data_IF_379195966207
#
_entry.id   IF_379195966207
#
_cell.length_a   1.000
_cell.length_b   1.000
_cell.length_c   1.000
_cell.angle_alpha   90.00
_cell.angle_beta   90.00
_cell.angle_gamma   90.00
#
_symmetry.space_group_name_H-M   'P 1'
#
loop_
_entity.id
_entity.type
_entity.pdbx_description
1 polymer ?
#
# COMPACT_ATOMS: atom_id res chain seq x y z
N UNK A 1 -10.43 -8.76 31.84
CA UNK A 1 -8.99 -8.97 32.42
C UNK A 1 -8.52 -9.56 31.53
N UNK A 2 -7.54 -9.33 30.91
CA UNK A 2 -6.74 -8.41 29.99
C UNK A 2 -6.58 -8.30 28.68
N UNK A 3 -7.41 -7.21 27.67
CA UNK A 3 -6.72 -7.05 26.90
C UNK A 3 -6.07 -6.03 26.35
N UNK A 4 -4.73 -5.72 27.47
CA UNK A 4 -4.49 -4.78 27.51
C UNK A 4 -2.55 -4.34 27.46
N UNK A 5 -2.10 -5.70 26.86
CA UNK A 5 -0.98 -5.71 26.75
C UNK A 5 -0.41 -6.41 25.51
N UNK A 6 -0.15 -5.66 24.35
CA UNK A 6 0.58 -5.93 23.33
C UNK A 6 -0.11 -5.73 22.24
N UNK A 7 0.02 -5.11 21.17
CA UNK A 7 -1.21 -5.02 19.66
C UNK A 7 -0.60 -6.26 19.08
N UNK A 8 -2.18 -7.45 18.85
CA UNK A 8 -1.54 -8.65 18.50
C UNK A 8 -0.78 -8.75 17.21
N UNK A 9 -0.81 -10.20 16.86
CA UNK A 9 0.05 -11.02 15.73
C UNK A 9 -0.49 -10.48 14.80
N UNK A 10 -1.70 -10.81 14.63
CA UNK A 10 -2.71 -10.09 13.95
C UNK A 10 -2.91 -8.66 12.93
N UNK A 11 -2.36 -8.14 13.78
CA UNK A 11 -2.58 -5.87 13.76
C UNK A 11 -0.84 -6.06 12.60
N UNK A 12 -0.04 -6.69 13.37
CA UNK A 12 1.49 -6.16 13.04
C UNK A 12 1.57 -7.25 11.79
N UNK A 13 2.10 -8.99 11.90
CA UNK A 13 2.30 -9.62 10.78
C UNK A 13 1.13 -9.55 9.80
N UNK A 14 0.03 -9.65 10.45
CA UNK A 14 -1.55 -9.14 8.90
C UNK A 14 -0.95 -8.18 8.37
N UNK A 15 -0.62 -7.41 8.57
CA UNK A 15 0.22 -6.32 7.20
C UNK A 15 0.86 -7.12 5.93
N UNK A 16 1.63 -8.09 6.62
CA UNK A 16 2.43 -8.55 5.46
C UNK A 16 1.52 -9.03 4.75
N UNK A 17 0.91 -10.39 5.14
CA UNK A 17 0.06 -10.94 4.75
C UNK A 17 -0.93 -10.57 3.65
N UNK A 18 -2.00 -9.13 4.48
CA UNK A 18 -2.13 -8.30 3.49
C UNK A 18 -2.07 -7.93 2.49
N UNK A 19 -0.56 -7.00 2.20
CA UNK A 19 0.44 -6.92 1.51
C UNK A 19 0.29 -7.87 0.46
N UNK A 20 0.91 -9.12 1.05
CA UNK A 20 0.99 -10.01 -0.30
C UNK A 20 0.18 -10.67 -0.88
N UNK A 21 -1.22 -10.79 -0.53
CA UNK A 21 -2.45 -10.74 -0.74
C UNK A 21 -2.26 -9.87 -2.01
N UNK A 22 -2.41 -8.85 -1.79
CA UNK A 22 -2.73 -7.24 -2.91
C UNK A 22 -2.00 -7.15 -3.36
N UNK A 23 -0.54 -7.31 -3.33
CA UNK A 23 0.56 -7.60 -4.64
C UNK A 23 0.76 -8.87 -5.44
N UNK A 24 0.00 -9.76 -5.06
CA UNK A 24 -0.09 -11.13 -5.79
C UNK A 24 -1.31 -10.58 -7.04
N UNK A 25 -2.58 -10.25 -6.48
CA UNK A 25 -3.68 -9.56 -7.48
C UNK A 25 -2.62 -8.47 -8.73
N UNK A 26 -1.92 -7.42 -7.97
CA UNK A 26 -1.23 -6.97 -9.00
C UNK A 26 -0.12 -7.79 -10.14
N UNK A 27 0.33 -7.99 -9.73
CA UNK A 27 1.53 -9.49 -10.28
C UNK A 27 0.94 -10.13 -11.57
N UNK A 28 -0.22 -10.61 -11.17
CA UNK A 28 -1.35 -11.34 -11.94
C UNK A 28 -2.34 -10.49 -13.13
N UNK A 29 -2.36 -9.35 -12.49
CA UNK A 29 -2.65 -8.50 -13.75
C UNK A 29 -2.63 -7.32 -14.50
N UNK A 30 -1.34 -6.76 -13.69
CA UNK A 30 -0.48 -5.53 -14.44
C UNK A 30 -0.09 -5.52 -15.78
N UNK A 31 0.28 -7.25 -15.91
CA UNK A 31 1.55 -6.90 -17.30
C UNK A 31 0.50 -7.40 -18.59
N UNK A 32 -1.29 -7.55 -18.17
CA UNK A 32 -2.11 -8.19 -18.99
C UNK A 32 -2.90 -6.79 -19.41
N UNK A 33 -3.11 -5.66 -18.12
CA UNK A 33 -3.89 -4.69 -18.17
C UNK A 33 -2.69 -3.60 -18.25
N UNK A 34 -1.48 -3.53 -18.80
CA UNK A 34 -0.74 -2.47 -18.98
C UNK A 34 -0.81 -2.75 -20.94
N UNK A 35 -0.66 -3.86 -21.59
CA UNK A 35 -0.72 -4.24 -22.50
C UNK A 35 -2.24 -3.59 -23.34
N UNK A 36 -2.91 -3.91 -22.54
CA UNK A 36 -4.41 -3.99 -23.45
C UNK A 36 -4.95 -2.43 -23.56
N UNK A 37 -4.75 -1.69 -21.88
CA UNK A 37 -5.63 -0.44 -21.74
C UNK A 37 -4.79 0.95 -21.42
N UNK A 38 -3.05 0.59 -21.57
CA UNK A 38 -2.86 1.96 -21.51
C UNK A 38 -2.60 2.62 -23.11
N UNK A 39 -2.74 1.71 -24.67
CA UNK A 39 -2.93 2.58 -25.51
C UNK A 39 -4.06 3.07 -25.60
N UNK A 40 -5.24 2.41 -24.93
CA UNK A 40 -6.55 3.31 -25.17
C UNK A 40 -6.47 4.52 -23.87
N UNK A 41 -5.99 4.57 -22.47
CA UNK A 41 -5.64 5.85 -22.03
C UNK A 41 -5.14 6.84 -22.56
N UNK A 42 -3.83 6.61 -23.12
CA UNK A 42 -3.54 7.33 -23.98
C UNK A 42 -3.84 8.18 -24.79
N UNK A 43 -4.70 7.70 -25.78
CA UNK A 43 -5.44 8.43 -26.57
C UNK A 43 -6.51 8.85 -26.09
N UNK A 44 -7.44 8.43 -24.84
CA UNK A 44 -8.43 9.61 -24.09
C UNK A 44 -8.20 10.82 -23.24
N UNK A 45 -6.86 10.69 -23.00
CA UNK A 45 -5.93 11.48 -22.18
C UNK A 45 -4.62 12.02 -22.55
N UNK A 46 -5.19 13.20 -24.11
CA UNK A 46 -3.67 13.45 -24.61
C UNK A 46 -2.78 14.25 -24.09
N UNK A 47 -3.32 15.19 -23.03
CA UNK A 47 -2.57 16.28 -22.06
C UNK A 47 -1.44 15.30 -21.21
N UNK A 48 -1.76 13.97 -20.93
CA UNK A 48 -1.17 13.86 -19.70
C UNK A 48 0.39 13.53 -21.07
N UNK A 49 1.34 13.62 -20.46
CA UNK A 49 3.15 13.59 -20.91
C UNK A 49 3.24 12.46 -21.67
N UNK A 50 3.89 12.10 -22.74
CA UNK A 50 3.91 10.99 -23.38
C UNK A 50 5.26 10.05 -22.23
N UNK A 51 6.09 11.02 -21.95
CA UNK A 51 7.40 10.22 -20.45
C UNK A 51 6.60 9.31 -19.58
N UNK A 52 5.36 9.78 -19.44
CA UNK A 52 4.48 9.05 -18.32
C UNK A 52 4.29 7.50 -19.04
N UNK A 53 3.48 7.70 -19.87
CA UNK A 53 3.08 6.53 -21.15
C UNK A 53 4.11 5.20 -21.26
N UNK A 54 5.19 6.08 -21.17
CA UNK A 54 6.43 5.16 -21.62
C UNK A 54 6.91 4.96 -20.69
N UNK A 55 6.82 5.43 -19.36
CA UNK A 55 7.36 4.63 -18.40
C UNK A 55 6.29 3.40 -17.97
N UNK A 56 5.19 4.09 -17.79
CA UNK A 56 4.12 2.48 -17.60
C UNK A 56 4.66 1.70 -18.67
N UNK A 57 4.40 1.62 -19.94
CA UNK A 57 4.62 0.41 -20.88
C UNK A 57 6.00 -0.22 -21.01
N UNK A 58 7.41 0.91 -20.22
CA UNK A 58 8.50 0.66 -20.03
C UNK A 58 8.66 -0.89 -18.71
N UNK A 59 7.70 -0.64 -18.08
CA UNK A 59 7.63 -1.32 -16.94
C UNK A 59 7.70 -3.26 -17.23
N UNK A 60 9.01 -3.46 -17.18
CA UNK A 60 9.08 -4.99 -17.29
C UNK A 60 8.53 -5.70 -15.85
N UNK A 61 8.26 -7.59 -16.59
CA UNK A 61 7.72 -8.13 -15.71
C UNK A 61 8.89 -8.26 -14.81
N UNK A 62 10.05 -8.69 -15.19
CA UNK A 62 11.47 -8.87 -14.22
C UNK A 62 11.45 -7.45 -13.45
N UNK A 63 11.44 -6.06 -13.85
CA UNK A 63 11.73 -4.88 -13.12
C UNK A 63 10.54 -5.04 -12.29
N UNK A 64 9.15 -5.35 -12.32
CA UNK A 64 8.14 -5.25 -11.69
C UNK A 64 8.16 -6.31 -9.94
N UNK A 65 8.88 -7.53 -10.70
CA UNK A 65 8.87 -8.98 -9.78
C UNK A 65 10.21 -8.41 -9.06
N UNK A 66 10.93 -7.65 -9.42
CA UNK A 66 12.31 -6.78 -8.34
C UNK A 66 11.58 -6.34 -7.66
N UNK A 67 11.61 -5.55 -8.27
CA UNK A 67 10.04 -4.01 -7.26
C UNK A 67 9.61 -4.64 -5.83
N UNK A 68 8.28 -5.49 -6.14
CA UNK A 68 8.08 -6.63 -5.70
C UNK A 68 8.93 -7.14 -4.71
N UNK A 69 9.98 -7.84 -5.06
CA UNK A 69 10.81 -8.50 -4.07
C UNK A 69 11.48 -7.53 -2.67
N UNK A 70 11.61 -6.29 -3.35
CA UNK A 70 12.41 -5.45 -1.88
C UNK A 70 11.10 -4.79 -1.20
N UNK A 71 9.81 -4.50 -2.07
CA UNK A 71 8.69 -3.88 -1.17
C UNK A 71 8.65 -5.50 -0.38
N UNK A 72 8.74 -6.82 -0.40
CA UNK A 72 8.38 -7.74 0.58
C UNK A 72 9.48 -7.71 1.45
N UNK A 73 10.80 -7.15 1.20
CA UNK A 73 11.68 -6.55 2.54
C UNK A 73 11.61 -5.84 2.99
N UNK A 74 10.69 -4.83 2.71
CA UNK A 74 10.49 -3.64 3.24
C UNK A 74 9.43 -3.86 4.19
N UNK A 75 8.21 -4.64 3.60
CA UNK A 75 7.28 -4.16 4.23
C UNK A 75 7.08 -5.86 5.47
N UNK A 76 7.90 -7.21 5.09
CA UNK A 76 8.28 -8.21 6.16
C UNK A 76 9.19 -6.97 7.17
N UNK A 77 10.21 -6.58 7.08
CA UNK A 77 11.07 -5.66 7.82
C UNK A 77 10.04 -4.97 8.76
N UNK A 78 9.29 -3.82 8.28
CA UNK A 78 8.32 -3.26 8.87
C UNK A 78 7.36 -4.39 9.99
N UNK A 79 6.71 -5.38 9.42
CA UNK A 79 5.70 -6.15 9.78
C UNK A 79 6.52 -6.59 11.22
N UNK A 80 7.27 -7.19 11.19
CA UNK A 80 8.41 -7.95 12.14
C UNK A 80 8.86 -6.80 13.54
N UNK A 81 9.30 -5.49 13.04
CA UNK A 81 9.39 -4.15 13.67
C UNK A 81 8.29 -4.24 14.56
N UNK A 82 7.31 -4.13 13.76
CA UNK A 82 5.93 -3.72 14.57
C UNK A 82 5.45 -5.12 15.59
N UNK A 83 5.88 -6.73 14.88
CA UNK A 83 5.23 -7.48 16.01
C UNK A 83 6.31 -7.20 17.64
N UNK A 84 7.65 -7.06 16.69
CA UNK A 84 8.47 -7.01 18.54
C UNK A 84 8.77 -6.14 19.45
N UNK A 85 7.95 -4.60 18.60
CA UNK A 85 7.75 -3.43 19.45
C UNK A 85 6.11 -3.57 19.91
N UNK A 86 5.56 -4.45 19.90
CA UNK A 86 3.94 -4.27 20.08
C UNK A 86 3.38 -3.31 19.39
N UNK A 87 3.68 -2.89 17.95
CA UNK A 87 2.70 -1.89 17.46
C UNK A 87 3.41 -0.52 18.06
N UNK A 88 4.21 -0.07 18.35
CA UNK A 88 4.96 0.97 18.76
C UNK A 88 6.11 1.54 17.35
N UNK A 89 6.77 0.85 16.92
CA UNK A 89 7.70 0.96 15.87
C UNK A 89 7.48 2.06 14.89
N UNK A 90 7.64 2.91 14.71
CA UNK A 90 7.66 4.47 13.64
C UNK A 90 7.42 3.51 12.29
N UNK A 91 8.38 2.66 12.17
CA UNK A 91 8.68 2.06 10.68
C UNK A 91 7.86 1.10 10.42
N UNK A 92 7.38 0.46 11.33
CA UNK A 92 6.06 -0.45 10.77
C UNK A 92 4.50 0.79 11.06
N UNK A 93 4.27 1.85 11.63
CA UNK A 93 2.93 2.78 11.72
C UNK A 93 3.28 3.11 10.15
N UNK A 94 4.82 3.58 9.81
CA UNK A 94 5.16 4.08 8.07
C UNK A 94 4.40 3.54 7.24
N UNK A 95 4.88 2.25 7.29
CA UNK A 95 4.86 1.01 6.22
C UNK A 95 3.26 0.87 6.22
N UNK A 96 2.48 0.73 7.49
CA UNK A 96 1.08 0.52 7.41
C UNK A 96 0.33 1.55 6.38
N UNK A 97 0.72 2.74 7.18
CA UNK A 97 0.04 3.62 5.97
C UNK A 97 0.74 4.28 4.57
N UNK A 98 1.23 4.03 4.42
CA UNK A 98 2.28 3.85 2.85
C UNK A 98 1.36 2.28 2.30
N UNK A 99 1.17 1.61 3.09
CA UNK A 99 0.33 0.34 2.40
C UNK A 99 -1.75 0.94 2.50
N UNK A 100 -1.82 1.84 3.51
CA UNK A 100 -3.32 2.25 3.77
C UNK A 100 -3.49 3.66 2.09
N UNK A 101 -2.38 3.96 2.18
CA UNK A 101 -2.06 5.13 0.67
C UNK A 101 -1.90 5.00 -0.23
N UNK A 102 -1.49 3.81 -0.89
CA UNK A 102 -0.96 2.90 -2.04
C UNK A 102 -2.66 2.39 -2.02
N UNK A 103 -3.88 1.34 -1.71
CA UNK A 103 -5.03 1.09 -1.77
C UNK A 103 -5.42 2.54 -1.93
N UNK A 104 -5.51 3.26 -1.46
CA UNK A 104 -6.84 4.25 -2.34
C UNK A 104 -5.87 4.96 -3.15
N UNK A 105 -4.68 5.25 -3.44
CA UNK A 105 -4.73 5.71 -4.80
C UNK A 105 -4.91 4.55 -5.93
N UNK A 106 -5.45 3.07 -5.93
CA UNK A 106 -5.95 2.26 -7.12
C UNK A 106 -7.10 2.38 -6.61
N UNK A 107 -7.68 2.97 -5.65
CA UNK A 107 -9.53 2.89 -5.42
C UNK A 107 -9.62 4.82 -6.69
N UNK A 108 -8.81 5.25 -6.48
CA UNK A 108 -8.10 6.65 -7.33
C UNK A 108 -8.60 6.65 -8.71
N UNK A 109 -7.40 5.29 -8.91
CA UNK A 109 -7.13 5.06 -10.43
C UNK A 109 -8.36 4.26 -11.14
N UNK A 110 -8.98 3.37 -10.34
CA UNK A 110 -9.90 2.57 -10.89
C UNK A 110 -11.21 4.08 -11.40
N UNK A 111 -11.29 4.25 -10.19
CA UNK A 111 -12.45 5.85 -10.47
C UNK A 111 -12.08 6.41 -11.46
N UNK A 112 -11.16 6.91 -11.86
CA UNK A 112 -10.51 7.86 -12.89
C UNK A 112 -10.74 6.80 -14.61
N UNK A 113 -10.55 5.78 -14.53
CA UNK A 113 -10.14 4.90 -15.80
C UNK A 113 -12.09 4.67 -15.47
N UNK A 114 -12.90 4.26 -15.12
CA UNK A 114 -14.19 4.09 -14.81
C UNK A 114 -14.29 2.42 -15.22
N UNK A 115 -13.47 1.90 -14.49
CA UNK A 115 -12.70 0.48 -15.30
C UNK A 115 -11.58 -0.18 -14.14
N UNK A 116 -11.84 -1.51 -14.51
CA UNK A 116 -10.90 -2.30 -13.70
C UNK A 116 -9.31 -1.79 -13.66
N UNK A 117 -8.88 -1.64 -12.88
CA UNK A 117 -7.22 -1.66 -12.72
C UNK A 117 -6.49 -2.60 -11.82
N UNK A 118 -5.39 -2.93 -11.67
CA UNK A 118 -4.53 -4.05 -10.73
C UNK A 118 -4.84 -2.87 -9.68
N UNK A 119 -5.09 -4.30 -8.67
CA UNK A 119 -5.65 -3.91 -7.30
C UNK A 119 -7.00 -3.50 -6.90
N UNK A 120 -7.61 -2.98 -7.90
CA UNK A 120 -9.14 -2.44 -7.82
C UNK A 120 -9.97 -3.55 -6.74
N UNK A 121 -9.89 -4.39 -6.49
CA UNK A 121 -10.68 -5.77 -5.73
C UNK A 121 -9.84 -5.25 -4.45
N UNK A 122 -8.96 -6.13 -4.50
CA UNK A 122 -8.52 -5.84 -3.37
C UNK A 122 -8.01 -4.54 -2.35
N UNK A 123 -7.96 -3.38 -3.08
CA UNK A 123 -7.52 -2.28 -2.62
C UNK A 123 -8.66 -2.13 -1.43
N UNK A 124 -10.08 -2.03 -1.82
CA UNK A 124 -10.97 -1.30 -1.22
C UNK A 124 -11.83 -2.62 -0.47
N UNK A 125 -11.71 -3.69 -0.59
CA UNK A 125 -12.25 -5.08 0.59
C UNK A 125 -10.98 -5.53 0.80
N UNK A 126 -9.42 -5.42 0.72
CA UNK A 126 -8.55 -5.62 1.99
C UNK A 126 -7.57 -4.75 2.64
N UNK A 127 -7.15 -3.90 1.34
CA UNK A 127 -6.23 -2.91 2.02
C UNK A 127 -6.81 -1.34 2.72
N UNK A 128 -7.27 -1.05 2.35
CA UNK A 128 -8.43 -0.13 2.98
C UNK A 128 -9.05 -0.57 4.57
N UNK A 129 -9.56 -1.69 4.48
CA UNK A 129 -10.32 -2.04 5.75
C UNK A 129 -9.03 -2.53 6.66
N UNK A 130 -8.22 -3.14 6.07
CA UNK A 130 -6.92 -3.67 6.99
C UNK A 130 -6.58 -2.78 7.75
N UNK A 131 -5.78 -1.63 7.02
CA UNK A 131 -5.39 -0.31 7.26
C UNK A 131 -5.95 0.28 8.18
N UNK A 132 -7.41 0.98 8.46
CA UNK A 132 -8.35 1.13 9.32
C UNK A 132 -8.33 0.61 10.63
N UNK A 133 -8.40 -0.79 10.27
CA UNK A 133 -8.53 -1.29 11.41
C UNK A 133 -7.43 -1.64 12.40
N UNK A 134 -6.36 -2.04 11.60
CA UNK A 134 -5.03 -1.83 12.49
C UNK A 134 -5.05 -0.28 13.20
N UNK A 135 -5.38 0.48 12.20
CA UNK A 135 -4.94 2.04 13.02
C UNK A 135 -5.97 2.15 14.15
N UNK A 136 -7.23 1.20 14.21
CA UNK A 136 -7.69 1.76 15.27
C UNK A 136 -7.01 1.07 16.78
N UNK A 137 -6.93 -0.59 16.49
CA UNK A 137 -6.07 -1.45 16.98
C UNK A 137 -5.18 -0.79 18.05
N UNK A 138 -4.03 -0.29 16.64
CA UNK A 138 -2.86 0.73 17.53
C UNK A 138 -3.82 2.12 18.21
N UNK A 139 -4.63 2.79 18.10
CA UNK A 139 -5.39 3.73 18.85
C UNK A 139 -5.73 3.76 20.34
N UNK A 140 -6.74 2.10 20.10
CA UNK A 140 -7.48 1.87 21.25
C UNK A 140 -6.06 1.86 21.94
N UNK A 141 -5.02 0.87 21.94
CA UNK A 141 -3.86 0.76 22.70
C UNK A 141 -2.78 1.60 22.96
N UNK A 142 -3.32 2.62 22.98
CA UNK A 142 -2.51 4.09 23.04
C UNK A 142 -0.98 4.30 22.54
N UNK A 143 -0.86 3.72 21.41
CA UNK A 143 1.36 3.58 20.69
C UNK A 143 0.60 3.81 19.27
N UNK A 144 -0.64 4.13 18.85
CA UNK A 144 -0.74 4.81 17.31
C UNK A 144 0.17 6.51 17.41
N UNK A 145 1.01 6.35 16.42
CA UNK A 145 1.84 7.77 16.50
C UNK A 145 0.92 8.66 15.80
N UNK A 146 0.70 9.92 16.04
CA UNK A 146 0.68 11.22 15.23
C UNK A 146 0.69 11.29 13.60
N UNK A 147 0.15 11.42 12.82
CA UNK A 147 0.35 10.96 11.47
C UNK A 147 1.66 11.98 10.89
N UNK A 148 2.63 11.52 10.33
CA UNK A 148 3.47 12.34 9.76
C UNK A 148 3.32 13.26 8.91
N UNK A 149 1.89 13.68 8.67
CA UNK A 149 1.86 15.35 8.12
C UNK A 149 2.19 16.88 8.97
N UNK A 150 1.82 16.84 10.35
CA UNK A 150 2.14 17.79 10.72
C UNK A 150 3.69 17.52 11.81
N UNK A 151 4.66 16.41 11.16
CA UNK A 151 6.01 16.41 12.01
C UNK A 151 7.03 17.08 10.86
N UNK A 152 5.96 17.48 9.78
CA UNK A 152 7.13 17.71 8.41
C UNK A 152 7.18 19.82 9.14
N UNK A 153 6.26 20.01 9.48
CA UNK A 153 5.83 21.26 9.42
C UNK A 153 6.72 21.83 11.07
N UNK A 154 6.71 21.11 11.86
CA UNK A 154 7.61 21.69 12.98
C UNK A 154 9.41 21.50 13.17
N UNK A 155 9.74 21.01 11.61
CA UNK A 155 11.29 20.93 11.77
C UNK A 155 12.11 21.92 11.10
N UNK A 156 11.49 23.00 10.84
CA UNK A 156 12.43 23.85 10.08
C UNK A 156 11.60 25.50 10.53
N UNK A 157 11.44 25.41 11.90
CA UNK A 157 11.48 26.76 12.83
C UNK A 157 12.65 27.04 13.52
#
# INVERSE_FOLDING_TARGET
MRDDETVGTAVTLGLFAAWALHDTEEVLTAPRWIRNQVPRLRERWPDVPERVWRAVQGVDEREFTRAVGVMAGIVGAGAVAGWASGGRSAAYQAVLNGFGLHGLLHVGQAVAVRGYTPGVVTSPTLVVPFTLWARSRLKRAGVLRPGGAGAVVTGLG
#
